data_IF_481034558813
#
_entry.id   IF_481034558813
#
_cell.length_a   1.000
_cell.length_b   1.000
_cell.length_c   1.000
_cell.angle_alpha   90.00
_cell.angle_beta   90.00
_cell.angle_gamma   90.00
#
_symmetry.space_group_name_H-M   'P 1'
#
loop_
_entity.id
_entity.type
_entity.pdbx_description
1 polymer ?
#
# COMPACT_ATOMS: atom_id res chain seq x y z
N UNK A 1 -13.27 -13.19 -6.08
CA UNK A 1 -12.25 -12.47 -6.08
C UNK A 1 -10.87 -13.26 -5.50
N UNK A 2 -9.72 -12.92 -6.27
CA UNK A 2 -8.30 -13.67 -6.46
C UNK A 2 -7.30 -12.58 -6.22
N UNK A 3 -6.46 -13.15 -6.14
CA UNK A 3 -4.79 -11.96 -5.82
C UNK A 3 -3.80 -12.46 -7.02
N UNK A 4 -3.62 -11.66 -7.58
CA UNK A 4 -1.91 -12.38 -8.55
C UNK A 4 -1.18 -11.21 -8.20
N UNK A 5 -0.11 -11.76 -8.14
CA UNK A 5 1.35 -11.05 -8.21
C UNK A 5 1.69 -11.40 -9.20
N UNK A 6 1.86 -10.06 -10.25
CA UNK A 6 1.39 -9.11 -11.76
C UNK A 6 2.87 -9.56 -12.03
N UNK A 7 3.56 -8.29 -11.79
CA UNK A 7 4.70 -8.04 -12.34
C UNK A 7 5.64 -7.25 -10.80
N UNK A 8 7.44 -7.93 -11.52
CA UNK A 8 8.09 -7.61 -10.64
C UNK A 8 9.16 -6.64 -11.56
N UNK A 9 9.33 -5.29 -11.49
CA UNK A 9 10.25 -4.66 -12.12
C UNK A 9 11.75 -4.21 -11.42
N UNK A 10 12.86 -4.49 -11.62
CA UNK A 10 13.79 -4.10 -11.19
C UNK A 10 14.48 -2.42 -11.13
N UNK A 11 13.96 -1.79 -10.66
CA UNK A 11 14.35 -0.48 -10.36
C UNK A 11 15.99 -0.17 -10.24
N UNK A 12 16.28 1.40 -11.13
CA UNK A 12 17.59 1.59 -11.28
C UNK A 12 18.37 1.95 -9.90
N UNK A 13 18.12 1.79 -8.78
CA UNK A 13 18.38 1.94 -7.26
C UNK A 13 18.33 0.58 -6.86
N UNK A 14 18.45 -0.52 -7.93
CA UNK A 14 18.67 -1.81 -6.93
C UNK A 14 17.76 -2.43 -6.62
N UNK A 15 16.44 -1.46 -6.28
CA UNK A 15 15.07 -2.21 -5.64
C UNK A 15 14.03 -3.16 -6.54
N UNK A 16 13.59 -4.19 -6.09
CA UNK A 16 12.21 -4.38 -7.10
C UNK A 16 11.24 -3.64 -6.67
N UNK A 17 10.39 -3.49 -7.39
CA UNK A 17 9.03 -3.07 -7.61
C UNK A 17 7.92 -4.33 -7.62
N UNK A 18 7.22 -4.40 -6.73
CA UNK A 18 6.35 -5.68 -7.21
C UNK A 18 4.69 -4.93 -7.12
N UNK A 19 3.79 -5.39 -8.16
CA UNK A 19 2.70 -5.49 -8.23
C UNK A 19 1.80 -6.51 -7.96
N UNK A 20 1.08 -6.12 -6.77
CA UNK A 20 -0.15 -7.00 -6.39
C UNK A 20 -1.45 -6.90 -6.82
N UNK A 21 -2.11 -7.20 -7.72
CA UNK A 21 -3.70 -7.10 -8.41
C UNK A 21 -4.68 -7.65 -8.15
N UNK A 22 -5.87 -7.18 -7.77
CA UNK A 22 -7.13 -8.19 -7.17
C UNK A 22 -7.69 -8.03 -8.28
N UNK A 23 -8.26 -9.62 -8.54
CA UNK A 23 -8.96 -10.00 -9.58
C UNK A 23 -10.39 -10.09 -9.47
N UNK A 24 -11.97 -9.76 -9.90
CA UNK A 24 -13.10 -10.30 -9.92
C UNK A 24 -12.81 -11.82 -10.53
N UNK A 25 -14.42 -12.44 -10.20
CA UNK A 25 -14.07 -14.37 -10.97
C UNK A 25 -14.67 -13.96 -12.39
N UNK A 26 -14.90 -12.88 -13.24
CA UNK A 26 -14.90 -12.56 -14.32
C UNK A 26 -12.78 -11.74 -14.75
N UNK A 27 -12.35 -11.66 -14.12
CA UNK A 27 -10.98 -11.42 -14.71
C UNK A 27 -10.53 -10.43 -14.75
N UNK A 28 -11.74 -9.02 -14.41
CA UNK A 28 -11.24 -7.83 -13.85
C UNK A 28 -10.85 -7.57 -13.07
N UNK A 29 -9.68 -6.32 -13.05
CA UNK A 29 -9.14 -5.81 -12.55
C UNK A 29 -9.87 -4.89 -11.38
N UNK A 30 -9.92 -5.57 -10.67
CA UNK A 30 -10.72 -4.57 -9.00
C UNK A 30 -9.92 -3.42 -8.38
N UNK A 31 -8.86 -3.49 -8.35
CA UNK A 31 -7.83 -2.90 -7.24
C UNK A 31 -6.35 -3.70 -7.34
N UNK A 32 -5.48 -2.60 -7.20
CA UNK A 32 -4.05 -3.18 -6.89
C UNK A 32 -3.09 -2.45 -5.89
N UNK A 33 -1.60 -3.37 -5.42
CA UNK A 33 -1.18 -2.35 -4.63
C UNK A 33 0.55 -2.24 -5.03
N UNK A 34 1.37 -1.51 -5.11
CA UNK A 34 2.80 -1.56 -5.56
C UNK A 34 4.04 -1.34 -4.13
N UNK A 35 4.78 -2.14 -4.29
CA UNK A 35 5.57 -2.07 -2.93
C UNK A 35 6.87 -2.10 -3.33
N UNK A 36 8.02 -1.75 -2.97
CA UNK A 36 9.39 -2.23 -2.98
C UNK A 36 10.00 -3.24 -2.02
N UNK A 37 10.28 -4.31 -2.17
CA UNK A 37 11.00 -5.29 -1.60
C UNK A 37 11.92 -4.59 -0.58
N UNK A 38 11.98 -5.36 0.78
CA UNK A 38 13.70 -4.89 0.87
C UNK A 38 14.51 -5.01 0.31
N UNK A 39 15.49 -4.75 0.32
CA UNK A 39 16.89 -4.69 -0.09
C UNK A 39 17.96 -4.99 0.94
N UNK A 40 18.77 -6.13 1.44
CA UNK A 40 19.70 -6.49 2.15
C UNK A 40 20.50 -4.95 2.16
N UNK A 41 21.11 -4.98 0.88
CA UNK A 41 22.26 -3.82 0.92
C UNK A 41 21.50 -2.74 1.63
N UNK A 42 20.49 -2.23 1.02
CA UNK A 42 20.41 -0.55 1.12
C UNK A 42 18.83 -0.21 2.21
N UNK A 43 18.06 -1.02 1.99
CA UNK A 43 16.31 -0.98 3.09
C UNK A 43 16.36 -1.92 3.90
N UNK A 44 15.64 -2.06 4.75
CA UNK A 44 15.40 -3.39 5.82
C UNK A 44 14.11 -3.06 5.86
N UNK A 45 12.98 -2.46 5.16
CA UNK A 45 12.02 -2.34 4.88
C UNK A 45 11.06 -2.80 3.54
N UNK A 46 9.57 -2.58 3.53
CA UNK A 46 8.98 -2.74 2.46
C UNK A 46 8.30 -1.26 2.76
N UNK A 47 8.86 -0.94 1.54
CA UNK A 47 7.87 0.82 1.25
C UNK A 47 6.97 1.00 0.16
N UNK A 48 5.55 0.28 0.63
CA UNK A 48 3.95 0.71 -0.01
C UNK A 48 4.22 1.78 -0.50
N UNK A 49 4.07 1.82 -1.90
CA UNK A 49 4.38 3.47 -3.08
C UNK A 49 3.15 3.45 -3.19
N UNK A 50 1.74 2.71 -3.36
CA UNK A 50 0.39 3.18 -3.99
C UNK A 50 -0.30 1.82 -3.80
N UNK A 51 -1.59 2.37 -3.67
CA UNK A 51 -2.81 1.50 -3.54
C UNK A 51 -3.87 2.16 -4.09
N UNK A 52 -4.48 1.42 -4.96
CA UNK A 52 -5.46 2.20 -5.77
C UNK A 52 -6.77 0.92 -5.70
N UNK A 53 -7.91 1.15 -5.60
CA UNK A 53 -9.20 -0.11 -5.68
C UNK A 53 -9.83 1.09 -6.65
N UNK A 54 -10.92 -0.05 -7.74
CA UNK A 54 -11.66 0.46 -8.62
C UNK A 54 -12.76 0.82 -8.18
N UNK A 55 -13.53 1.89 -8.54
CA UNK A 55 -14.87 2.24 -8.15
C UNK A 55 -16.01 0.82 -8.34
N UNK A 56 -16.80 0.80 -7.36
CA UNK A 56 -17.05 1.56 -6.30
C UNK A 56 -16.31 1.52 -5.41
N UNK A 57 -16.02 2.46 -4.58
CA UNK A 57 -15.04 2.11 -3.02
C UNK A 57 -15.93 1.81 -1.29
N UNK A 58 -15.02 0.75 -0.45
CA UNK A 58 -15.35 0.59 0.28
C UNK A 58 -16.22 -0.27 0.82
N UNK A 59 -15.72 -1.19 -0.25
CA UNK A 59 -16.09 -2.91 0.24
C UNK A 59 -14.84 -3.49 0.76
N UNK A 60 -14.08 -3.04 1.52
CA UNK A 60 -13.37 -3.84 2.43
C UNK A 60 -11.67 -3.81 1.63
N UNK A 61 -11.80 -3.79 -0.28
CA UNK A 61 -10.70 -4.48 -1.01
C UNK A 61 -9.12 -3.64 -0.69
N UNK A 62 -9.23 -2.41 0.00
CA UNK A 62 -8.22 -1.88 0.44
C UNK A 62 -7.65 -2.82 1.51
N UNK A 63 -8.52 -2.76 2.76
CA UNK A 63 -8.15 -3.97 3.83
C UNK A 63 -7.76 -5.13 3.55
N UNK A 64 -8.38 -5.84 2.67
CA UNK A 64 -7.88 -7.18 1.83
C UNK A 64 -6.55 -6.86 1.33
N UNK A 65 -6.02 -5.79 0.27
CA UNK A 65 -4.58 -6.16 -0.01
C UNK A 65 -4.03 -5.37 0.63
N UNK A 66 -4.08 -4.70 1.90
CA UNK A 66 -3.28 -4.33 3.08
C UNK A 66 -2.65 -5.73 3.59
N UNK A 67 -3.85 -6.13 4.25
CA UNK A 67 -3.40 -7.92 4.99
C UNK A 67 -2.72 -8.81 3.93
N UNK A 68 -3.27 -8.42 2.96
CA UNK A 68 -1.94 -9.37 2.16
C UNK A 68 -0.78 -9.39 1.91
N UNK A 69 -0.28 -7.95 1.84
CA UNK A 69 0.78 -7.33 1.66
C UNK A 69 1.60 -7.66 3.42
N UNK A 70 0.19 -7.56 4.61
CA UNK A 70 1.30 -7.98 5.45
C UNK A 70 1.58 -9.21 5.99
N UNK A 71 0.89 -10.01 5.21
CA UNK A 71 0.98 -11.80 5.79
C UNK A 71 2.32 -12.02 4.65
N UNK A 72 2.54 -11.36 3.55
CA UNK A 72 3.61 -11.50 2.28
C UNK A 72 4.84 -10.63 3.34
N UNK A 73 4.69 -9.68 3.77
CA UNK A 73 6.25 -9.11 4.43
C UNK A 73 6.33 -10.03 5.73
N UNK A 74 5.68 -11.17 6.31
CA UNK A 74 5.60 -11.66 7.40
C UNK A 74 6.38 -12.68 7.16
N UNK A 75 5.78 -13.55 6.07
CA UNK A 75 6.33 -14.42 5.28
C UNK A 75 7.38 -14.98 5.05
N UNK A 76 7.68 -13.83 3.96
CA UNK A 76 8.54 -13.70 2.83
C UNK A 76 9.66 -12.48 3.07
N UNK A 77 9.41 -11.62 3.58
CA UNK A 77 9.99 -10.55 4.29
C UNK A 77 10.82 -10.43 5.90
N UNK A 78 10.86 -11.22 6.16
CA UNK A 78 11.40 -11.38 7.80
C UNK A 78 10.21 -10.50 8.63
N UNK A 79 9.41 -9.94 8.64
CA UNK A 79 8.68 -9.03 9.52
C UNK A 79 9.49 -7.50 9.52
N UNK A 80 9.74 -7.15 8.38
CA UNK A 80 10.23 -6.22 8.35
C UNK A 80 9.23 -4.84 8.39
N UNK A 81 9.63 -3.56 9.15
CA UNK A 81 8.51 -2.42 9.09
C UNK A 81 7.73 -2.39 7.97
N UNK A 82 6.69 -2.07 7.65
CA UNK A 82 6.22 -1.85 6.31
C UNK A 82 6.05 -0.06 6.32
N UNK A 83 6.43 0.58 5.58
CA UNK A 83 6.69 1.96 5.33
C UNK A 83 5.65 2.34 4.50
N UNK A 84 4.96 3.27 4.58
CA UNK A 84 3.96 4.65 3.33
C UNK A 84 4.39 6.09 3.61
N UNK A 85 5.61 6.14 3.07
CA UNK A 85 6.89 7.27 2.54
C UNK A 85 5.25 8.47 2.26
N UNK A 86 4.58 8.18 1.45
CA UNK A 86 3.51 9.51 1.53
C UNK A 86 2.47 9.48 1.26
N UNK A 87 1.85 9.64 2.15
CA UNK A 87 -0.01 9.16 2.19
C UNK A 87 -0.43 10.90 1.66
N UNK A 88 -0.71 11.24 0.65
CA UNK A 88 -1.30 12.39 0.20
C UNK A 88 -2.96 12.40 -0.35
N UNK A 89 -3.80 13.60 -0.41
CA UNK A 89 -4.63 13.66 -1.15
C UNK A 89 -4.32 13.72 -2.16
N UNK A 90 -5.37 13.16 -3.36
CA UNK A 90 -4.88 13.25 -4.72
C UNK A 90 -6.25 15.00 -4.67
N UNK A 91 -5.09 15.77 -5.32
CA UNK A 91 -5.81 17.57 -5.42
C UNK A 91 -6.69 17.51 -6.63
N UNK A 92 -7.35 16.66 -7.15
CA UNK A 92 -8.42 16.58 -8.24
C UNK A 92 -9.80 16.65 -7.54
N UNK A 93 -10.05 16.57 -6.20
CA UNK A 93 -11.65 16.82 -5.39
C UNK A 93 -11.48 17.83 -4.95
N UNK A 94 -12.10 19.06 -4.50
CA UNK A 94 -12.63 19.62 -3.75
C UNK A 94 -12.71 18.79 -2.04
N UNK A 95 -12.19 19.43 -1.30
CA UNK A 95 -12.18 19.09 0.17
C UNK A 95 -11.14 18.60 0.69
N UNK A 96 -10.50 19.30 1.88
CA UNK A 96 -9.54 18.43 3.05
C UNK A 96 -9.90 17.38 4.24
N UNK A 97 -11.17 17.04 3.58
CA UNK A 97 -11.80 15.63 4.10
C UNK A 97 -10.88 14.22 3.06
N UNK A 98 -10.51 14.30 2.27
CA UNK A 98 -9.80 13.24 1.94
C UNK A 98 -8.85 12.82 2.66
N UNK A 99 -7.77 13.57 3.00
CA UNK A 99 -6.94 13.59 4.07
C UNK A 99 -6.90 12.34 5.32
N UNK A 100 -8.18 12.82 5.67
CA UNK A 100 -8.17 12.61 6.84
C UNK A 100 -9.05 11.17 7.30
N UNK A 101 -9.86 11.05 5.64
CA UNK A 101 -9.80 9.37 5.81
C UNK A 101 -9.06 8.96 5.34
N UNK A 102 -8.19 9.07 4.24
CA UNK A 102 -6.99 7.87 4.38
C UNK A 102 -6.21 7.84 5.40
N UNK A 103 -5.76 8.54 6.21
CA UNK A 103 -5.16 8.45 7.52
C UNK A 103 -5.98 7.59 8.41
N UNK A 104 -7.38 7.86 9.11
CA UNK A 104 -8.59 6.85 9.32
C UNK A 104 -8.23 5.12 8.81
N UNK A 105 -8.12 5.45 7.23
CA UNK A 105 -8.04 4.25 6.58
C UNK A 105 -6.60 3.64 7.03
N UNK A 106 -5.56 3.95 6.99
CA UNK A 106 -4.46 3.26 7.20
C UNK A 106 -3.94 2.92 9.05
N UNK A 107 -4.80 3.54 9.74
CA UNK A 107 -4.74 3.61 11.15
C UNK A 107 -5.68 2.19 11.60
N UNK A 108 -7.32 2.08 10.94
CA UNK A 108 -8.12 1.22 11.12
C UNK A 108 -6.91 -0.36 10.59
N UNK A 109 -6.09 0.05 9.98
CA UNK A 109 -5.22 -0.93 9.31
C UNK A 109 -4.14 -1.07 10.55
N UNK A 110 -4.21 -0.95 11.43
CA UNK A 110 -3.06 -1.00 12.53
C UNK A 110 -1.67 -0.29 11.90
N UNK A 111 -1.45 0.82 11.38
CA UNK A 111 -0.30 1.55 11.10
C UNK A 111 -0.74 2.47 12.27
N UNK A 112 1.07 2.95 12.66
CA UNK A 112 0.87 4.30 13.13
C UNK A 112 1.03 5.65 12.21
N UNK A 113 0.15 6.39 12.23
CA UNK A 113 0.46 7.46 10.89
C UNK A 113 0.99 8.61 11.49
N UNK A 114 1.70 9.50 10.99
CA UNK A 114 2.20 10.95 11.53
C UNK A 114 1.82 11.83 10.13
N UNK A 115 0.91 12.71 10.49
CA UNK A 115 0.90 14.17 9.60
C UNK A 115 1.98 14.61 9.49
N UNK A 116 2.56 15.30 8.46
CA UNK A 116 3.47 15.82 7.80
C UNK A 116 3.16 17.45 7.57
N UNK A 117 2.08 17.76 6.79
CA UNK A 117 1.38 18.85 6.53
C UNK A 117 -0.21 18.87 6.61
N UNK A 118 -0.60 19.56 6.13
CA UNK A 118 -2.15 19.99 5.75
C UNK A 118 -2.59 18.79 4.93
N UNK A 119 -1.94 18.20 3.73
CA UNK A 119 -2.08 17.27 2.57
C UNK A 119 -1.11 16.32 2.57
N UNK A 120 -0.32 16.16 3.68
CA UNK A 120 0.85 14.91 3.37
C UNK A 120 1.10 13.62 4.82
N UNK A 121 0.91 12.98 4.98
CA UNK A 121 1.58 11.90 5.82
C UNK A 121 2.34 11.22 5.83
N UNK A 122 2.61 10.42 6.66
CA UNK A 122 3.79 9.11 6.32
C UNK A 122 3.23 8.09 7.34
N UNK A 123 2.78 6.35 6.98
CA UNK A 123 2.61 5.81 7.50
C UNK A 123 3.48 4.59 7.97
N UNK A 124 3.47 3.62 9.65
CA UNK A 124 4.37 2.80 9.18
C UNK A 124 3.49 1.66 10.21
N UNK A 125 3.82 0.76 10.26
CA UNK A 125 3.33 -0.48 10.38
C UNK A 125 4.11 -1.63 11.10
N UNK A 126 4.41 -1.64 11.75
CA UNK A 126 5.28 -3.11 13.04
C UNK A 126 4.79 -4.13 13.21
N UNK A 127 5.31 -5.28 13.30
CA UNK A 127 4.97 -6.92 13.32
C UNK A 127 4.79 -6.60 14.73
#
# INVERSE_FOLDING_TARGET
>A
MHIRETKRERRADGNILVTIVCYNDCEYEMGYLKYTKPNPESSIEVNLQEIIVVEPRRHGLGTFLINYLKEITRTRHNSVPIIVPNISSLEYFDECEELEGIIKFYENNGFTVRRLSNSEAEGVYRF
#
